data_IF_984336439717
#
_entry.id   IF_984336439717
#
_cell.length_a   1.000
_cell.length_b   1.000
_cell.length_c   1.000
_cell.angle_alpha   90.00
_cell.angle_beta   90.00
_cell.angle_gamma   90.00
#
_symmetry.space_group_name_H-M   'P 1'
#
loop_
_entity.id
_entity.type
_entity.pdbx_description
1 polymer ?
#
# COMPACT_ATOMS: atom_id res chain seq x y z
N UNK A 1 9.78 31.88 16.84
CA UNK A 1 9.20 30.71 16.79
C UNK A 1 9.03 29.91 15.60
N UNK A 2 9.89 29.32 14.94
CA UNK A 2 9.98 28.23 13.77
C UNK A 2 8.89 27.35 13.84
N UNK A 3 7.85 27.35 13.15
CA UNK A 3 6.57 25.97 13.22
C UNK A 3 7.39 25.04 12.29
N UNK A 4 7.75 23.91 12.63
CA UNK A 4 8.18 22.78 11.94
C UNK A 4 6.87 22.30 11.33
N UNK A 5 6.52 21.78 10.00
CA UNK A 5 5.69 21.07 9.86
C UNK A 5 6.66 19.94 9.27
N UNK A 6 6.03 18.87 10.12
CA UNK A 6 5.95 17.08 10.06
C UNK A 6 4.98 16.73 9.03
N UNK A 7 5.72 16.41 7.86
CA UNK A 7 4.80 15.94 6.98
C UNK A 7 5.16 14.64 7.39
N UNK A 8 3.59 13.86 7.89
CA UNK A 8 3.79 12.57 7.90
C UNK A 8 3.69 11.70 6.26
N UNK A 9 4.46 10.63 6.53
CA UNK A 9 4.89 10.14 4.98
C UNK A 9 3.54 9.20 4.74
N UNK A 10 2.99 9.85 4.06
CA UNK A 10 1.62 8.40 3.45
C UNK A 10 2.22 8.15 2.15
N UNK A 11 2.45 6.82 2.31
CA UNK A 11 2.91 6.12 0.64
C UNK A 11 1.80 6.57 -0.13
N UNK A 12 1.74 7.82 -0.83
CA UNK A 12 1.78 8.12 -2.02
C UNK A 12 2.84 8.98 -2.42
N UNK A 13 2.61 8.49 -3.95
CA UNK A 13 3.60 9.70 -4.94
C UNK A 13 2.77 10.92 -4.93
N UNK A 14 2.98 11.81 -3.61
CA UNK A 14 2.42 12.96 -3.39
C UNK A 14 3.18 14.02 -3.49
N UNK A 15 3.90 14.23 -4.21
CA UNK A 15 4.93 15.47 -4.49
C UNK A 15 4.62 16.77 -3.56
N UNK A 16 4.95 17.08 -2.21
CA UNK A 16 4.78 18.47 -1.70
C UNK A 16 4.10 19.76 -2.65
N UNK A 17 3.12 19.47 -3.37
CA UNK A 17 3.18 20.96 -4.06
C UNK A 17 3.38 22.12 -3.54
N UNK A 18 3.16 23.27 -3.85
CA UNK A 18 3.12 24.54 -3.63
C UNK A 18 1.65 25.16 -3.36
N UNK A 19 0.85 25.91 -3.17
CA UNK A 19 -0.67 26.21 -3.39
C UNK A 19 -0.64 26.62 -4.97
N UNK A 20 -2.12 25.66 -5.29
CA UNK A 20 -2.11 25.31 -6.32
C UNK A 20 -2.59 26.91 -7.30
N UNK A 21 -2.05 27.29 -8.50
CA UNK A 21 -2.52 27.79 -9.73
C UNK A 21 -3.69 27.89 -9.86
N UNK A 22 -4.78 28.46 -10.13
CA UNK A 22 -5.73 28.31 -10.94
C UNK A 22 -6.07 27.08 -11.77
N UNK A 23 -7.15 25.98 -11.66
CA UNK A 23 -7.25 25.05 -12.50
C UNK A 23 -7.56 25.64 -13.95
N UNK A 24 -6.28 25.20 -14.97
CA UNK A 24 -6.13 24.62 -16.51
C UNK A 24 -7.51 24.19 -16.81
N UNK A 25 -8.19 24.34 -17.84
CA UNK A 25 -9.24 23.27 -18.32
C UNK A 25 -8.62 22.22 -18.90
N UNK A 26 -9.06 21.15 -17.99
CA UNK A 26 -8.75 19.65 -18.49
C UNK A 26 -8.35 19.76 -20.27
N UNK A 27 -7.52 19.37 -20.77
CA UNK A 27 -7.31 18.57 -22.04
C UNK A 27 -7.99 17.47 -22.39
N UNK A 28 -8.89 17.93 -23.39
CA UNK A 28 -9.96 16.18 -23.47
C UNK A 28 -8.98 15.35 -23.66
N UNK A 29 -7.96 15.18 -24.89
CA UNK A 29 -7.25 14.09 -24.92
C UNK A 29 -6.83 13.68 -24.25
N UNK A 30 -6.37 14.07 -22.71
CA UNK A 30 -5.44 13.70 -21.83
C UNK A 30 -6.28 12.74 -20.91
N UNK A 31 -5.79 11.79 -21.19
CA UNK A 31 -6.68 10.42 -20.24
C UNK A 31 -6.76 11.06 -18.50
N UNK A 32 -7.93 10.76 -17.93
CA UNK A 32 -8.43 11.14 -16.35
C UNK A 32 -7.10 11.05 -16.18
N UNK A 33 -6.39 10.03 -15.69
CA UNK A 33 -5.28 9.13 -14.46
C UNK A 33 -4.47 10.12 -14.44
N UNK A 34 -3.96 11.24 -15.60
CA UNK A 34 -3.22 12.03 -15.94
C UNK A 34 -3.40 13.09 -15.09
N UNK A 35 -4.32 13.83 -14.87
CA UNK A 35 -5.42 14.73 -13.86
C UNK A 35 -4.77 14.26 -12.48
N UNK A 36 -4.05 15.25 -11.49
CA UNK A 36 -3.39 14.93 -10.12
C UNK A 36 -4.71 14.54 -9.48
N UNK A 37 -6.25 14.83 -9.63
CA UNK A 37 -7.48 14.53 -8.73
C UNK A 37 -7.55 12.98 -9.26
N UNK A 38 -7.23 11.66 -9.44
CA UNK A 38 -7.77 10.64 -9.82
C UNK A 38 -7.53 9.82 -8.54
N UNK A 39 -5.99 9.66 -8.38
CA UNK A 39 -5.73 8.74 -6.96
C UNK A 39 -6.15 9.53 -5.69
N UNK A 40 -5.76 11.24 -5.43
CA UNK A 40 -6.48 12.28 -4.89
C UNK A 40 -8.05 11.74 -4.30
N UNK A 41 -9.22 11.34 -5.13
CA UNK A 41 -10.56 11.00 -4.51
C UNK A 41 -10.21 10.10 -4.04
N UNK A 42 -9.80 8.96 -4.16
CA UNK A 42 -9.41 7.37 -3.39
C UNK A 42 -8.69 7.79 -2.07
N UNK A 43 -7.76 8.72 -1.91
CA UNK A 43 -6.69 9.08 -0.89
C UNK A 43 -8.19 9.55 0.05
N UNK A 44 -8.93 10.30 0.05
CA UNK A 44 -9.96 11.40 0.77
C UNK A 44 -11.34 10.33 0.76
N UNK A 45 -11.25 9.57 0.26
CA UNK A 45 -13.10 8.49 -0.03
C UNK A 45 -13.91 9.57 -0.39
N UNK A 46 -13.34 10.26 -1.73
CA UNK A 46 -14.16 10.89 -2.22
C UNK A 46 -15.03 10.68 -3.41
N UNK A 47 -14.16 9.43 -3.89
CA UNK A 47 -14.62 8.76 -5.02
C UNK A 47 -15.86 8.01 -4.67
N UNK A 48 -17.15 9.11 -5.14
CA UNK A 48 -18.19 8.47 -4.65
C UNK A 48 -19.03 6.66 -5.55
N UNK A 49 -18.08 7.01 -6.71
CA UNK A 49 -19.08 6.39 -8.28
C UNK A 49 -17.40 5.30 -8.61
N UNK A 50 -18.12 4.03 -9.06
CA UNK A 50 -16.91 3.25 -9.71
C UNK A 50 -16.06 2.66 -8.19
N UNK A 51 -16.48 2.80 -6.91
CA UNK A 51 -15.67 2.09 -5.67
C UNK A 51 -16.92 0.86 -5.36
N UNK A 52 -16.30 -0.32 -4.87
CA UNK A 52 -17.24 -1.34 -4.22
C UNK A 52 -16.67 -1.86 -3.32
N UNK A 53 -16.90 -1.81 -1.91
CA UNK A 53 -16.33 -2.38 -0.91
C UNK A 53 -16.38 -3.59 -1.14
N UNK A 54 -15.34 -4.80 -0.50
CA UNK A 54 -15.80 -5.74 -0.82
C UNK A 54 -15.03 -6.88 0.84
N UNK A 55 -15.50 -7.18 0.75
CA UNK A 55 -15.54 -8.07 2.56
C UNK A 55 -15.31 -9.60 2.90
N UNK A 56 -15.23 -10.00 1.74
CA UNK A 56 -14.99 -11.42 2.02
C UNK A 56 -14.42 -12.04 -0.01
N UNK A 57 -13.71 -13.21 0.15
CA UNK A 57 -13.30 -14.07 -1.19
C UNK A 57 -14.28 -13.88 -1.79
N UNK A 58 -15.68 -13.85 -1.31
CA UNK A 58 -16.77 -14.32 -2.71
C UNK A 58 -17.18 -13.02 -3.23
N UNK A 59 -16.75 -12.08 -2.93
CA UNK A 59 -17.15 -10.62 -3.78
C UNK A 59 -16.01 -10.17 -4.60
N UNK A 60 -15.01 -10.74 -4.85
CA UNK A 60 -14.65 -10.77 -6.20
C UNK A 60 -15.07 -11.76 -7.14
N UNK A 61 -15.70 -12.93 -6.97
CA UNK A 61 -16.31 -13.95 -7.70
C UNK A 61 -15.64 -14.85 -7.97
N UNK A 62 -15.41 -15.62 -9.28
CA UNK A 62 -15.05 -17.17 -9.70
C UNK A 62 -13.37 -16.69 -9.60
N UNK A 63 -12.75 -18.50 -9.90
CA UNK A 63 -11.51 -18.16 -10.11
C UNK A 63 -10.70 -18.23 -8.69
N UNK A 64 -10.92 -17.72 -7.19
CA UNK A 64 -9.95 -17.20 -6.53
C UNK A 64 -10.20 -18.47 -5.46
N UNK A 65 -10.42 -20.02 -5.36
CA UNK A 65 -10.46 -21.19 -4.84
C UNK A 65 -9.13 -21.63 -4.68
N UNK A 66 -8.02 -21.53 -5.77
CA UNK A 66 -7.00 -21.83 -5.55
C UNK A 66 -6.14 -21.04 -3.91
N UNK A 67 -6.70 -19.95 -4.12
CA UNK A 67 -5.99 -18.65 -2.95
C UNK A 67 -7.17 -18.78 -1.97
N UNK A 68 -8.44 -19.89 -1.79
CA UNK A 68 -9.56 -19.45 -0.46
C UNK A 68 -9.16 -19.18 0.75
N UNK A 69 -8.31 -20.14 1.30
CA UNK A 69 -7.46 -19.79 2.27
C UNK A 69 -6.82 -18.78 2.88
N UNK A 70 -5.97 -18.17 1.94
CA UNK A 70 -4.80 -17.05 2.04
C UNK A 70 -5.91 -15.62 2.08
N UNK A 71 -6.93 -15.62 1.36
CA UNK A 71 -7.65 -14.61 1.37
C UNK A 71 -8.73 -14.49 2.25
N UNK A 72 -9.21 -15.74 2.72
CA UNK A 72 -9.96 -15.65 3.98
C UNK A 72 -9.72 -15.30 5.14
N UNK A 73 -7.94 -15.65 5.31
CA UNK A 73 -7.27 -15.03 6.55
C UNK A 73 -6.90 -13.63 6.09
N UNK A 74 -6.35 -12.93 5.33
CA UNK A 74 -6.64 -11.47 4.95
C UNK A 74 -7.65 -11.00 4.84
N UNK A 75 -8.96 -11.28 4.24
CA UNK A 75 -10.02 -10.30 4.80
C UNK A 75 -10.86 -10.64 6.46
N UNK A 76 -10.37 -11.45 7.15
CA UNK A 76 -10.56 -11.97 8.15
C UNK A 76 -10.18 -10.84 9.24
N UNK A 77 -8.32 -11.08 9.04
CA UNK A 77 -7.51 -9.84 9.37
C UNK A 77 -7.72 -8.06 9.42
N UNK A 78 -8.05 -8.04 8.28
CA UNK A 78 -8.33 -6.89 7.54
C UNK A 78 -9.43 -6.14 7.98
N UNK A 79 -10.42 -6.70 8.03
CA UNK A 79 -11.93 -6.51 8.84
C UNK A 79 -11.81 -6.18 10.11
N UNK A 80 -10.86 -7.49 10.95
CA UNK A 80 -10.76 -7.21 12.63
C UNK A 80 -10.35 -5.89 12.85
N UNK A 81 -9.38 -5.36 12.26
CA UNK A 81 -8.30 -3.91 11.80
C UNK A 81 -8.48 -2.88 11.78
N UNK A 82 -10.30 -3.01 10.87
CA UNK A 82 -10.57 -1.90 10.58
C UNK A 82 -9.83 -1.50 9.35
N UNK A 83 -9.52 -1.77 8.05
CA UNK A 83 -8.83 -1.94 6.91
C UNK A 83 -9.90 -2.08 6.16
N UNK A 84 -10.31 -1.22 5.22
CA UNK A 84 -11.33 -1.56 4.38
C UNK A 84 -10.93 -2.17 2.93
N UNK A 85 -11.26 -3.22 2.06
CA UNK A 85 -10.64 -3.49 0.61
C UNK A 85 -11.54 -2.71 -0.38
N UNK A 86 -11.90 -2.35 -0.65
CA UNK A 86 -12.27 -1.58 -2.19
C UNK A 86 -12.22 -2.51 -3.78
N UNK A 87 -12.75 -2.70 -4.69
CA UNK A 87 -12.55 -2.69 -5.79
C UNK A 87 -12.86 -1.15 -6.30
N UNK A 88 -12.00 -0.61 -7.13
CA UNK A 88 -12.02 0.55 -8.07
C UNK A 88 -12.15 0.38 -9.45
N UNK A 89 -12.52 1.73 -10.38
CA UNK A 89 -12.35 1.71 -11.47
C UNK A 89 -10.85 1.91 -12.48
N UNK A 90 -10.38 1.54 -13.00
CA UNK A 90 -9.13 1.53 -13.82
C UNK A 90 -8.86 3.01 -13.99
N UNK A 91 -9.57 4.11 -14.23
CA UNK A 91 -9.30 5.11 -14.15
C UNK A 91 -9.19 6.17 -12.96
N UNK A 92 -9.06 5.70 -11.42
CA UNK A 92 -8.24 6.07 -10.72
C UNK A 92 -6.74 5.67 -10.25
N UNK A 93 -6.56 4.79 -11.41
CA UNK A 93 -5.26 3.82 -11.15
C UNK A 93 -4.05 4.43 -12.19
N UNK A 94 -2.54 4.79 -12.36
CA UNK A 94 -2.13 4.75 -13.42
C UNK A 94 -2.03 3.86 -14.11
N UNK A 95 -1.39 3.91 -15.52
CA UNK A 95 -1.03 2.38 -16.46
C UNK A 95 -0.49 1.51 -15.42
N UNK A 96 0.42 2.01 -14.87
CA UNK A 96 1.41 0.99 -14.20
C UNK A 96 0.59 0.61 -12.73
N UNK A 97 -0.47 0.89 -12.21
CA UNK A 97 -0.78 1.17 -10.98
C UNK A 97 -2.06 -0.07 -10.59
N UNK A 98 -1.79 -1.24 -10.41
CA UNK A 98 -2.90 -1.77 -10.01
C UNK A 98 -3.48 -1.89 -8.98
N UNK A 99 -3.19 -1.41 -7.90
CA UNK A 99 -3.38 -1.40 -5.74
C UNK A 99 -2.93 0.00 -5.75
N UNK A 100 -3.42 -0.02 -4.53
CA UNK A 100 -3.32 1.26 -3.30
C UNK A 100 -3.57 0.99 -1.96
N UNK A 101 -2.51 1.22 -0.85
CA UNK A 101 -2.92 1.20 0.15
C UNK A 101 -2.90 2.37 0.97
N UNK A 102 -3.97 2.91 1.56
CA UNK A 102 -3.86 4.42 2.15
C UNK A 102 -3.79 4.43 3.53
N UNK A 103 -2.78 4.93 4.03
CA UNK A 103 -2.57 4.50 5.19
C UNK A 103 -3.34 5.34 5.94
N UNK A 104 -3.45 6.82 5.78
CA UNK A 104 -3.88 7.24 6.88
C UNK A 104 -5.80 7.44 6.93
N UNK A 105 -6.28 6.75 5.58
CA UNK A 105 -7.82 6.14 5.47
C UNK A 105 -8.07 4.65 5.64
N UNK A 106 -6.92 4.02 5.67
CA UNK A 106 -6.87 2.38 6.20
C UNK A 106 -7.67 1.63 5.42
N UNK A 107 -7.46 2.04 3.84
CA UNK A 107 -8.22 1.35 2.52
C UNK A 107 -7.50 0.95 1.80
N UNK A 108 -7.52 -0.20 1.17
CA UNK A 108 -6.68 -0.97 0.36
C UNK A 108 -7.82 -0.69 -0.84
N UNK A 109 -7.21 -0.61 -2.41
CA UNK A 109 -7.80 -0.31 -3.77
C UNK A 109 -7.46 -1.14 -4.33
N UNK A 110 -7.79 -2.32 -5.35
CA UNK A 110 -7.69 -2.99 -6.01
C UNK A 110 -8.10 -2.43 -7.41
N UNK A 111 -7.52 -2.53 -8.27
CA UNK A 111 -7.93 -2.01 -9.89
C UNK A 111 -9.52 -3.27 -10.62
N UNK A 112 -10.10 -2.92 -11.05
CA UNK A 112 -11.44 -3.65 -11.44
C UNK A 112 -11.00 -4.20 -12.51
N UNK A 113 -10.01 -3.58 -13.22
CA UNK A 113 -9.54 -4.75 -14.77
C UNK A 113 -8.51 -5.39 -14.50
N UNK A 114 -8.46 -5.66 -13.76
CA UNK A 114 -7.63 -7.23 -13.17
C UNK A 114 -8.63 -8.18 -12.94
N UNK A 115 -9.79 -8.17 -12.29
CA UNK A 115 -10.44 -9.07 -11.29
C UNK A 115 -10.54 -10.27 -11.87
N UNK A 116 -10.52 -10.52 -13.56
CA UNK A 116 -10.57 -12.15 -13.93
C UNK A 116 -9.27 -12.43 -14.21
N UNK A 117 -8.27 -11.96 -13.59
CA UNK A 117 -7.10 -12.46 -13.22
C UNK A 117 -6.50 -12.64 -11.65
N UNK A 118 -7.02 -13.96 -10.97
CA UNK A 118 -6.43 -14.13 -9.73
C UNK A 118 -5.54 -14.03 -9.72
N UNK A 119 -4.25 -14.52 -10.35
CA UNK A 119 -2.77 -14.29 -9.86
C UNK A 119 -2.54 -13.17 -9.78
N UNK A 120 -2.31 -11.80 -10.79
CA UNK A 120 -2.39 -10.68 -10.51
C UNK A 120 -3.12 -10.04 -9.43
N UNK A 121 -4.37 -10.30 -9.21
CA UNK A 121 -5.29 -9.76 -7.82
C UNK A 121 -4.71 -10.50 -6.73
N UNK A 122 -4.00 -11.54 -6.28
CA UNK A 122 -3.85 -11.70 -5.17
C UNK A 122 -2.04 -11.38 -5.15
N UNK A 123 -1.34 -11.51 -5.86
CA UNK A 123 -0.19 -10.24 -5.94
C UNK A 123 -0.38 -8.82 -5.32
N UNK A 124 -1.10 -8.35 -5.79
CA UNK A 124 -1.83 -6.78 -5.70
C UNK A 124 -2.16 -7.00 -4.26
N UNK A 125 -2.79 -7.73 -3.42
CA UNK A 125 -3.82 -7.70 -2.01
C UNK A 125 -2.42 -8.08 -1.29
N UNK A 126 -1.53 -9.15 -1.37
CA UNK A 126 -0.02 -9.18 -1.05
C UNK A 126 0.51 -8.02 -0.81
N UNK A 127 0.78 -7.23 -2.19
CA UNK A 127 1.74 -5.96 -2.37
C UNK A 127 1.24 -5.02 -1.13
N UNK A 128 -0.15 -5.00 -1.36
CA UNK A 128 -0.75 -3.40 -0.73
C UNK A 128 -1.22 -4.10 0.80
N UNK A 129 -1.43 -5.09 1.07
CA UNK A 129 -1.93 -5.73 2.00
C UNK A 129 -0.18 -5.80 3.31
N UNK A 130 0.91 -6.03 2.48
CA UNK A 130 2.40 -5.42 3.09
C UNK A 130 2.16 -3.91 3.85
N UNK A 131 1.95 -3.53 2.47
CA UNK A 131 1.69 -1.79 3.02
C UNK A 131 1.00 -1.66 4.90
N UNK A 132 -0.01 -2.19 4.58
CA UNK A 132 -0.96 -2.19 5.66
C UNK A 132 -0.17 -2.69 7.14
N UNK A 133 0.35 -3.73 6.99
CA UNK A 133 1.05 -4.88 8.24
C UNK A 133 2.50 -3.54 8.25
N UNK A 134 3.15 -2.84 7.77
CA UNK A 134 3.94 -1.96 7.75
C UNK A 134 3.72 -0.63 8.94
N UNK A 135 2.27 -0.15 8.03
CA UNK A 135 1.72 0.80 9.09
C UNK A 135 1.07 0.06 10.56
N UNK A 136 0.84 -1.37 10.69
CA UNK A 136 0.29 -2.23 11.80
C UNK A 136 1.86 -2.10 12.36
N UNK A 137 2.82 -2.17 11.93
CA UNK A 137 4.25 -2.08 12.47
C UNK A 137 4.69 -0.90 13.34
N UNK A 138 4.24 0.27 12.59
CA UNK A 138 5.03 1.75 13.23
C UNK A 138 3.70 2.09 14.73
N UNK A 139 3.08 0.81 15.35
CA UNK A 139 2.38 1.19 16.23
C UNK A 139 1.04 0.68 15.90
N UNK A 140 0.78 1.10 14.88
CA UNK A 140 -0.90 1.44 14.93
C UNK A 140 -1.60 1.50 13.58
N UNK A 141 -2.63 1.02 12.81
CA UNK A 141 -3.20 1.37 11.82
C UNK A 141 -3.49 3.01 11.54
N UNK A 142 -3.62 3.50 12.91
CA UNK A 142 -4.51 4.86 12.81
C UNK A 142 -3.96 5.93 13.05
N UNK A 143 -2.08 5.98 13.18
CA UNK A 143 -1.29 6.88 13.25
C UNK A 143 -0.63 7.23 12.17
N UNK A 144 -1.10 6.94 10.93
CA UNK A 144 -0.18 7.37 9.32
C UNK A 144 0.91 7.13 9.29
N UNK A 145 1.26 6.15 10.13
CA UNK A 145 2.79 5.94 9.98
C UNK A 145 3.45 4.79 9.30
N UNK A 146 4.55 4.18 9.15
CA UNK A 146 5.06 3.08 8.68
C UNK A 146 6.29 2.73 9.34
N UNK A 147 6.53 1.45 9.24
CA UNK A 147 8.11 1.01 10.07
C UNK A 147 8.02 -0.30 8.31
N UNK A 148 9.47 -0.80 8.70
CA UNK A 148 10.31 -1.36 7.48
C UNK A 148 9.69 -2.78 8.63
N UNK A 149 9.76 -3.85 8.56
CA UNK A 149 9.49 -5.10 8.99
C UNK A 149 10.21 -5.85 9.13
N UNK A 150 11.25 -6.00 8.08
CA UNK A 150 12.47 -6.93 7.30
C UNK A 150 13.70 -5.86 7.57
N UNK A 151 14.82 -6.77 7.88
CA UNK A 151 15.89 -6.65 7.64
C UNK A 151 16.39 -6.39 6.41
N UNK A 152 17.14 -5.32 5.78
CA UNK A 152 17.78 -5.27 4.02
C UNK A 152 18.22 -6.59 4.16
N UNK A 153 18.73 -7.74 4.76
CA UNK A 153 19.05 -8.70 4.33
C UNK A 153 18.06 -10.19 4.00
N UNK A 154 16.90 -10.17 4.48
CA UNK A 154 15.76 -10.64 4.11
C UNK A 154 15.13 -10.20 3.21
N UNK A 155 15.46 -9.42 2.25
CA UNK A 155 14.62 -8.93 0.79
C UNK A 155 15.49 -9.30 -0.61
N UNK A 156 15.31 -10.19 -1.27
CA UNK A 156 16.45 -10.68 -2.41
C UNK A 156 16.78 -9.43 -2.95
N UNK A 157 18.10 -9.61 -3.14
CA UNK A 157 19.21 -8.14 -4.28
C UNK A 157 18.20 -8.32 -4.78
N UNK A 158 17.78 -8.99 -6.18
CA UNK A 158 17.03 -8.91 -7.44
C UNK A 158 15.49 -7.76 -7.08
N UNK A 159 15.24 -8.13 -6.20
CA UNK A 159 13.61 -8.07 -5.83
C UNK A 159 14.54 -6.19 -5.44
N UNK A 160 15.63 -5.89 -4.84
CA UNK A 160 16.15 -4.14 -4.79
C UNK A 160 16.11 -4.01 -6.01
N UNK A 161 17.14 -4.59 -6.78
CA UNK A 161 17.80 -3.66 -8.48
C UNK A 161 16.55 -3.13 -8.80
N UNK A 162 15.39 -4.19 -8.88
CA UNK A 162 14.18 -3.93 -9.72
C UNK A 162 12.95 -2.85 -9.01
N UNK A 163 13.12 -2.74 -7.66
CA UNK A 163 12.71 -1.65 -7.42
C UNK A 163 13.54 -0.12 -7.05
N UNK A 164 15.02 -0.12 -6.89
CA UNK A 164 15.81 0.89 -7.12
C UNK A 164 15.13 1.54 -8.60
N UNK A 165 14.95 0.61 -9.50
CA UNK A 165 14.71 0.95 -11.22
C UNK A 165 13.86 2.03 -11.01
N UNK A 166 12.47 1.22 -10.34
CA UNK A 166 11.57 1.59 -10.48
C UNK A 166 11.01 2.83 -9.71
N UNK A 167 11.67 3.22 -8.57
CA UNK A 167 11.43 4.05 -7.57
C UNK A 167 12.47 5.29 -7.87
N UNK A 168 13.01 5.32 -8.70
CA UNK A 168 14.27 6.19 -8.73
C UNK A 168 14.02 7.67 -8.43
N UNK A 169 13.06 8.14 -8.45
CA UNK A 169 13.15 9.63 -7.94
C UNK A 169 12.11 9.63 -6.71
N UNK A 170 11.78 8.57 -6.00
CA UNK A 170 11.42 8.69 -4.63
C UNK A 170 12.27 7.84 -3.64
N UNK A 171 13.52 8.15 -3.27
CA UNK A 171 14.25 6.81 -2.66
C UNK A 171 13.95 6.47 -1.78
N UNK A 172 13.33 7.13 -0.59
CA UNK A 172 12.50 7.09 1.02
C UNK A 172 11.64 6.08 0.37
N UNK A 173 11.05 5.75 -0.47
CA UNK A 173 9.91 4.60 -1.02
C UNK A 173 10.56 3.07 -1.23
N UNK A 174 11.65 3.18 -1.95
CA UNK A 174 12.36 2.63 -2.10
C UNK A 174 12.33 1.15 -0.89
N UNK A 175 12.77 1.38 0.47
CA UNK A 175 12.76 0.18 1.33
C UNK A 175 11.29 -0.77 1.73
N UNK A 176 10.80 0.14 1.35
CA UNK A 176 9.14 -0.21 1.80
C UNK A 176 8.20 -1.06 0.55
N UNK A 177 8.67 -0.32 -0.89
CA UNK A 177 8.37 -1.17 -1.93
C UNK A 177 8.75 -2.38 -2.34
N UNK A 178 10.19 -2.60 -1.43
CA UNK A 178 11.04 -3.59 -1.40
C UNK A 178 10.47 -4.87 -1.02
N UNK A 179 9.91 -4.65 0.68
CA UNK A 179 9.17 -5.25 1.48
C UNK A 179 8.10 -5.90 0.80
N UNK A 180 7.42 -5.08 0.13
CA UNK A 180 6.07 -4.95 -0.21
C UNK A 180 6.10 -5.96 -1.80
N UNK A 181 7.13 -5.71 -2.24
CA UNK A 181 7.41 -6.48 -3.62
C UNK A 181 7.24 -8.27 -3.14
N UNK A 182 8.41 -7.86 -2.44
CA UNK A 182 8.94 -9.55 -1.34
C UNK A 182 7.61 -10.04 -1.06
N UNK A 183 6.83 -9.85 -0.57
CA UNK A 183 5.62 -10.03 0.05
C UNK A 183 4.89 -10.59 -1.26
N UNK A 184 4.72 -9.95 -1.99
CA UNK A 184 3.66 -10.11 -3.38
C UNK A 184 3.70 -11.15 -3.73
N UNK A 185 5.37 -11.53 -3.79
CA UNK A 185 5.55 -12.97 -4.66
C UNK A 185 6.23 -14.09 -3.39
N UNK A 186 5.53 -13.68 -2.08
CA UNK A 186 5.68 -15.01 -1.38
C UNK A 186 4.38 -15.24 -0.70
N UNK A 187 3.98 -16.27 -1.11
CA UNK A 187 2.78 -17.09 0.18
C UNK A 187 2.79 -16.78 1.32
N UNK A 188 1.37 -16.65 1.99
CA UNK A 188 1.13 -16.44 3.33
C UNK A 188 1.57 -15.07 4.19
N UNK A 189 2.59 -14.73 3.90
CA UNK A 189 3.29 -13.62 4.30
C UNK A 189 2.47 -12.31 4.55
N UNK A 190 2.09 -11.93 3.56
CA UNK A 190 0.62 -10.95 4.27
C UNK A 190 0.20 -11.30 5.14
N UNK A 191 -0.65 -12.19 4.69
CA UNK A 191 -1.83 -13.24 5.74
C UNK A 191 -1.28 -13.07 7.02
N UNK A 192 0.26 -14.00 7.27
CA UNK A 192 0.77 -13.95 8.33
C UNK A 192 1.16 -12.78 8.96
N UNK A 193 1.84 -11.51 8.40
CA UNK A 193 1.74 -10.29 9.34
C UNK A 193 0.38 -9.29 9.30
N UNK A 194 -0.51 -9.97 8.84
CA UNK A 194 -1.95 -9.18 9.27
C UNK A 194 -2.37 -9.60 10.32
N UNK A 195 -2.37 -11.32 10.32
CA UNK A 195 -2.96 -12.07 11.24
C UNK A 195 -2.52 -11.39 12.61
N UNK A 196 -0.67 -11.33 12.48
CA UNK A 196 0.38 -10.87 13.72
C UNK A 196 -0.77 -9.26 14.46
N UNK A 197 -0.87 -8.34 12.93
CA UNK A 197 -1.45 -7.10 13.73
C UNK A 197 -2.74 -7.22 13.84
N UNK A 198 -3.67 -8.30 13.69
CA UNK A 198 -5.01 -8.71 14.11
C UNK A 198 -4.74 -9.17 15.49
N UNK A 199 -4.09 -9.51 16.19
CA UNK A 199 -3.71 -10.79 17.20
C UNK A 199 -2.47 -10.49 17.75
N UNK A 200 -2.28 -8.97 18.78
CA UNK A 200 -1.11 -8.90 19.43
C UNK A 200 -0.31 -9.77 20.42
N UNK A 201 -1.25 -11.08 20.21
CA UNK A 201 -0.89 -12.52 21.27
C UNK A 201 0.15 -13.16 19.83
N UNK A 202 0.28 -12.71 18.77
CA UNK A 202 0.33 -13.76 17.69
C UNK A 202 1.82 -12.99 17.49
N UNK A 203 3.43 -13.05 17.33
CA UNK A 203 4.33 -12.25 17.28
C UNK A 203 5.40 -13.61 16.08
N UNK A 204 5.25 -12.70 15.01
CA UNK A 204 6.02 -13.41 13.67
C UNK A 204 7.18 -13.26 13.46
N UNK A 205 7.55 -12.18 14.25
CA UNK A 205 9.26 -11.44 14.36
C UNK A 205 9.26 -11.11 16.27
N UNK A 206 10.58 -11.48 15.85
CA UNK A 206 11.24 -11.36 17.61
C UNK A 206 11.31 -9.89 17.94
N UNK A 207 11.65 -8.91 17.53
CA UNK A 207 11.66 -6.97 17.81
C UNK A 207 10.87 -6.66 16.62
N UNK A 208 10.16 -5.48 17.36
CA UNK A 208 9.63 -4.45 16.42
C UNK A 208 10.10 -3.73 16.35
N UNK A 209 10.22 -3.19 14.81
CA UNK A 209 10.90 -1.47 15.05
C UNK A 209 10.15 -0.37 15.83
N UNK A 210 10.75 -0.20 16.88
CA UNK A 210 9.85 0.59 17.99
C UNK A 210 9.36 2.04 17.26
N UNK A 211 10.16 2.31 15.87
CA UNK A 211 9.58 3.61 15.45
C UNK A 211 9.74 3.59 14.64
N UNK A 212 8.63 4.28 13.42
CA UNK A 212 8.41 4.89 12.16
C UNK A 212 9.70 4.81 11.63
N UNK A 213 10.30 4.53 10.49
CA UNK A 213 11.89 4.67 9.85
C UNK A 213 11.76 5.69 9.26
N UNK A 214 12.24 6.95 9.77
CA UNK A 214 12.52 8.53 9.30
C UNK A 214 13.59 8.36 7.81
N UNK A 215 13.65 9.67 7.38
CA UNK A 215 14.09 9.59 6.44
C UNK A 215 16.06 9.36 6.91
N UNK A 216 16.21 10.10 8.07
CA UNK A 216 17.36 9.78 8.56
C UNK A 216 18.46 8.37 8.88
N UNK A 217 16.72 8.20 9.60
CA UNK A 217 16.92 6.25 10.39
C UNK A 217 17.39 5.54 8.85
N UNK A 218 16.85 5.47 7.58
CA UNK A 218 17.00 4.99 6.19
C UNK A 218 18.21 5.49 5.89
N UNK A 219 18.67 6.46 6.04
CA UNK A 219 20.15 6.87 5.85
C UNK A 219 21.34 6.21 6.43
N UNK A 220 20.87 6.46 8.07
CA UNK A 220 21.39 5.80 9.38
C UNK A 220 22.00 4.31 8.89
N UNK A 221 20.57 3.53 8.42
CA UNK A 221 21.30 2.33 8.61
C UNK A 221 21.13 1.48 6.80
N UNK A 222 21.84 2.51 5.78
CA UNK A 222 22.29 2.44 4.21
C UNK A 222 20.76 1.73 3.60
N UNK A 223 19.94 2.05 3.67
CA UNK A 223 18.94 1.56 2.45
C UNK A 223 18.38 2.73 2.15
N UNK A 224 18.83 4.31 1.85
CA UNK A 224 19.00 5.51 1.01
C UNK A 224 20.18 5.80 1.34
N UNK A 225 20.68 6.86 -0.03
CA UNK A 225 21.58 7.94 0.13
C UNK A 225 21.12 9.21 0.52
#
# INVERSE_FOLDING_TARGET
MKRVWLCGLAFVISACTPPLAPAAKADPDIPQWKTSNSMGCMMVRACKDDTKLITSRKDLGSGYDKYAYELNTIFAATNKIGIKVYLAGDKYFTPKTRGLYNVKGNNLFISEDIIDNPEMVMGVIRHEGWHAVQDCMAGSVTNGMSALVWTKGEVPSIVWDGVIADYADTPQAIPYEAEARWAAYSNYKTADGLVACANPRVKIWEEYPPIPSTKQWLIKQGYIR
#
